data_IF_169984076944
#
_entry.id   IF_169984076944
#
_cell.length_a   1.000
_cell.length_b   1.000
_cell.length_c   1.000
_cell.angle_alpha   90.00
_cell.angle_beta   90.00
_cell.angle_gamma   90.00
#
_symmetry.space_group_name_H-M   'P 1'
#
loop_
_entity.id
_entity.type
_entity.pdbx_description
1 polymer ?
#
# COMPACT_ATOMS: atom_id res chain seq x y z
N UNK A 1 -21.62 -9.22 -14.35
CA UNK A 1 -22.05 -8.68 -16.01
C UNK A 1 -23.60 -9.43 -16.07
N UNK A 2 -24.52 -8.69 -15.75
CA UNK A 2 -25.59 -8.62 -16.12
C UNK A 2 -26.23 -8.47 -17.54
N UNK A 3 -25.60 -7.52 -18.19
CA UNK A 3 -25.97 -7.06 -19.44
C UNK A 3 -25.69 -7.44 -20.96
N UNK A 4 -26.15 -8.68 -21.43
CA UNK A 4 -25.87 -9.49 -23.01
C UNK A 4 -25.45 -8.14 -24.23
N UNK A 5 -25.64 -6.50 -24.14
CA UNK A 5 -25.59 -5.75 -25.02
C UNK A 5 -24.26 -5.33 -24.78
N UNK A 6 -23.52 -5.22 -23.55
CA UNK A 6 -21.86 -4.67 -23.65
C UNK A 6 -20.92 -6.13 -24.08
N UNK A 7 -21.41 -7.37 -23.85
CA UNK A 7 -20.64 -8.71 -24.43
C UNK A 7 -20.58 -8.75 -25.99
N UNK A 8 -22.18 -7.85 -26.45
CA UNK A 8 -21.68 -7.53 -27.90
C UNK A 8 -20.61 -6.38 -28.43
N UNK A 9 -20.99 -5.56 -27.78
CA UNK A 9 -20.51 -4.05 -28.12
C UNK A 9 -18.76 -4.34 -28.47
N UNK A 10 -18.14 -4.88 -27.27
CA UNK A 10 -16.67 -4.49 -27.38
C UNK A 10 -16.40 -6.39 -27.05
N UNK A 11 -14.85 -6.40 -27.98
CA UNK A 11 -13.85 -7.55 -28.00
C UNK A 11 -13.54 -7.67 -26.71
N UNK A 12 -13.03 -6.85 -25.80
CA UNK A 12 -12.55 -6.13 -24.82
C UNK A 12 -12.53 -5.40 -23.58
N UNK A 13 -13.05 -5.68 -22.28
CA UNK A 13 -13.09 -4.63 -21.42
C UNK A 13 -11.96 -4.64 -20.59
N UNK A 14 -11.15 -3.05 -20.15
CA UNK A 14 -9.91 -3.06 -19.42
C UNK A 14 -10.11 -2.44 -18.69
N UNK A 15 -10.13 -3.10 -17.20
CA UNK A 15 -10.01 -2.00 -16.06
C UNK A 15 -8.43 -1.96 -15.53
N UNK A 16 -8.88 -0.18 -15.10
CA UNK A 16 -7.35 0.22 -15.38
C UNK A 16 -6.92 -0.43 -13.29
N UNK A 17 -8.08 -0.90 -12.79
CA UNK A 17 -7.96 -1.24 -11.21
C UNK A 17 -8.49 -2.36 -10.91
N UNK A 18 -7.97 -3.13 -10.18
CA UNK A 18 -8.64 -4.52 -9.88
C UNK A 18 -8.45 -4.38 -7.99
N UNK A 19 -10.42 -4.89 -7.69
CA UNK A 19 -10.35 -5.44 -6.48
C UNK A 19 -9.35 -5.64 -5.86
N UNK A 20 -9.31 -5.35 -4.31
CA UNK A 20 -8.20 -6.08 -2.99
C UNK A 20 -8.80 -7.37 -2.58
N UNK A 21 -8.18 -8.10 -2.37
CA UNK A 21 -8.54 -9.39 -1.96
C UNK A 21 -9.76 -9.59 -0.47
N UNK A 22 -9.09 -8.04 -0.03
CA UNK A 22 -10.11 -8.18 1.25
C UNK A 22 -11.95 -7.63 0.58
N UNK A 23 -11.42 -6.98 -0.10
CA UNK A 23 -12.79 -6.36 -0.85
C UNK A 23 -13.97 -7.91 -1.33
N UNK A 24 -13.12 -8.67 -2.26
CA UNK A 24 -13.41 -9.30 -2.89
C UNK A 24 -14.35 -10.61 -2.01
N UNK A 25 -13.09 -10.86 -0.71
CA UNK A 25 -13.94 -11.76 0.65
C UNK A 25 -15.29 -11.60 1.20
N UNK A 26 -15.02 -9.87 1.50
CA UNK A 26 -16.18 -9.40 2.32
C UNK A 26 -17.64 -9.57 1.02
N UNK A 27 -17.49 -9.40 -0.03
CA UNK A 27 -18.71 -9.80 -0.58
C UNK A 27 -19.47 -11.10 -1.36
N UNK A 28 -18.56 -12.29 -0.45
CA UNK A 28 -18.77 -13.45 -0.17
C UNK A 28 -19.50 -13.84 0.50
N UNK A 29 -19.25 -12.67 1.92
CA UNK A 29 -19.86 -13.44 3.19
C UNK A 29 -21.33 -13.15 2.74
N UNK A 30 -21.97 -14.23 3.42
CA UNK A 30 -23.55 -13.98 3.47
C UNK A 30 -24.12 -12.45 4.56
N UNK A 31 -23.65 -12.19 5.41
CA UNK A 31 -24.07 -11.09 5.97
C UNK A 31 -23.41 -9.68 5.87
N UNK A 32 -22.67 -9.70 4.58
CA UNK A 32 -22.44 -8.34 3.92
C UNK A 32 -23.79 -7.60 2.89
N UNK A 33 -24.73 -8.77 2.97
CA UNK A 33 -26.16 -8.34 2.59
C UNK A 33 -27.02 -8.17 3.29
N UNK A 34 -27.29 -8.17 4.29
CA UNK A 34 -28.40 -8.15 5.53
C UNK A 34 -27.84 -6.76 6.04
N UNK A 35 -28.82 -6.31 6.49
CA UNK A 35 -29.36 -4.79 7.22
C UNK A 35 -29.25 -4.77 8.45
N UNK A 36 -28.58 -5.77 8.68
CA UNK A 36 -28.67 -5.80 10.38
C UNK A 36 -27.42 -4.80 10.87
N UNK A 37 -26.48 -4.28 10.19
CA UNK A 37 -25.11 -3.32 10.52
C UNK A 37 -25.49 -1.85 10.46
N UNK A 38 -27.24 -1.57 10.69
CA UNK A 38 -27.05 -0.25 10.83
C UNK A 38 -27.68 0.47 12.15
N UNK A 39 -27.05 -0.79 13.14
CA UNK A 39 -27.79 0.34 14.12
C UNK A 39 -26.16 0.18 15.33
N UNK A 40 -25.04 -0.68 15.09
CA UNK A 40 -23.61 -0.53 15.61
C UNK A 40 -22.93 0.65 15.25
N UNK A 41 -22.99 1.52 16.32
CA UNK A 41 -21.86 3.15 16.39
C UNK A 41 -20.70 2.87 16.28
N UNK A 42 -20.49 1.55 17.38
CA UNK A 42 -18.59 1.32 18.19
C UNK A 42 -18.36 -0.06 17.48
N UNK A 43 -17.43 0.48 16.47
CA UNK A 43 -15.90 -0.56 15.74
C UNK A 43 -16.25 -0.41 14.67
N UNK A 44 -16.49 -0.31 13.59
CA UNK A 44 -16.69 -0.67 12.58
C UNK A 44 -16.57 0.52 11.24
N UNK A 45 -15.71 1.08 11.11
CA UNK A 45 -15.67 2.57 10.63
C UNK A 45 -16.36 2.50 9.05
N UNK A 46 -15.98 0.35 8.24
CA UNK A 46 -16.59 0.76 6.53
C UNK A 46 -18.01 0.53 6.70
N UNK A 47 -18.64 0.00 7.82
CA UNK A 47 -19.85 -0.73 7.73
C UNK A 47 -21.17 -0.29 7.09
N UNK A 48 -21.26 1.52 7.32
CA UNK A 48 -22.38 2.05 6.55
C UNK A 48 -22.62 2.05 5.22
N UNK A 49 -21.26 1.62 4.39
CA UNK A 49 -21.51 1.90 2.61
C UNK A 49 -22.12 0.68 2.22
N UNK A 50 -22.16 -0.15 2.54
CA UNK A 50 -22.79 -1.77 2.17
C UNK A 50 -24.72 -1.61 2.19
N UNK A 51 -24.76 -0.58 3.32
CA UNK A 51 -26.63 -0.41 3.51
C UNK A 51 -26.82 -0.30 2.14
N UNK A 52 -28.08 -0.79 1.23
CA UNK A 52 -28.95 -0.47 0.37
C UNK A 52 -28.10 -1.57 -0.79
N UNK A 53 -26.89 -1.92 -0.79
CA UNK A 53 -26.43 -2.76 -2.14
C UNK A 53 -26.90 -4.44 -1.94
N UNK A 54 -27.98 -4.71 -1.01
CA UNK A 54 -29.05 -6.13 -0.73
C UNK A 54 -29.76 -6.75 -2.26
N UNK A 55 -30.25 -5.45 -2.97
CA UNK A 55 -30.81 -5.60 -4.63
C UNK A 55 -30.04 -5.98 -5.61
N UNK A 56 -28.72 -5.98 -5.50
CA UNK A 56 -27.64 -6.13 -6.49
C UNK A 56 -26.48 -7.42 -5.96
N UNK A 57 -27.02 -8.41 -5.18
CA UNK A 57 -26.07 -9.15 -4.39
C UNK A 57 -25.73 -9.92 -5.89
N UNK A 58 -26.42 -10.32 -6.60
CA UNK A 58 -26.29 -11.31 -7.59
C UNK A 58 -25.24 -11.16 -8.91
N UNK A 59 -25.67 -9.55 -9.14
CA UNK A 59 -24.44 -8.57 -9.82
C UNK A 59 -23.04 -9.07 -9.50
N UNK A 60 -22.86 -8.69 -8.21
CA UNK A 60 -21.29 -8.48 -6.97
C UNK A 60 -20.90 -10.12 -7.64
N UNK A 61 -22.26 -11.28 -7.13
CA UNK A 61 -21.78 -12.96 -7.03
C UNK A 61 -21.04 -13.44 -8.21
N UNK A 62 -21.80 -12.65 -9.31
CA UNK A 62 -21.55 -13.14 -10.71
C UNK A 62 -20.30 -12.33 -11.51
N UNK A 63 -20.19 -11.06 -11.10
CA UNK A 63 -19.19 -10.50 -10.80
C UNK A 63 -17.58 -10.91 -10.65
N UNK A 64 -17.86 -11.85 -8.74
CA UNK A 64 -16.21 -12.86 -8.80
C UNK A 64 -16.25 -14.00 -9.48
N UNK A 65 -17.48 -14.62 -9.94
CA UNK A 65 -17.20 -15.67 -10.44
C UNK A 65 -16.61 -15.56 -12.11
N UNK A 66 -16.81 -14.41 -12.55
CA UNK A 66 -16.50 -14.24 -13.79
C UNK A 66 -14.63 -14.01 -13.35
N UNK A 67 -14.50 -12.89 -12.27
CA UNK A 67 -13.15 -12.62 -12.10
C UNK A 67 -11.99 -13.75 -12.10
N UNK A 68 -12.83 -14.49 -11.32
CA UNK A 68 -12.14 -16.11 -10.68
C UNK A 68 -12.42 -17.08 -12.54
N UNK A 69 -12.98 -16.77 -13.58
CA UNK A 69 -12.84 -17.60 -14.47
C UNK A 69 -11.69 -16.93 -15.25
N UNK A 70 -10.47 -18.12 -15.36
CA UNK A 70 -9.60 -17.66 -16.54
C UNK A 70 -9.75 -17.48 -17.57
N UNK A 71 -10.97 -18.37 -18.15
CA UNK A 71 -11.14 -18.32 -19.64
C UNK A 71 -11.37 -16.66 -19.77
N UNK A 72 -12.55 -15.84 -19.11
CA UNK A 72 -13.17 -14.74 -18.96
C UNK A 72 -12.11 -13.91 -18.90
N UNK A 73 -11.21 -13.66 -17.91
CA UNK A 73 -10.70 -12.67 -17.28
C UNK A 73 -8.75 -13.10 -17.14
N UNK A 74 -8.36 -12.25 -17.43
CA UNK A 74 -6.34 -12.18 -17.05
C UNK A 74 -6.23 -11.01 -15.97
N UNK A 75 -5.62 -11.50 -14.91
CA UNK A 75 -5.56 -9.88 -14.47
C UNK A 75 -3.88 -9.70 -14.51
N UNK A 76 -3.51 -8.20 -14.85
CA UNK A 76 -2.06 -7.72 -14.95
C UNK A 76 -1.67 -7.27 -13.54
N UNK A 77 -0.90 -7.89 -12.97
CA UNK A 77 -0.19 -7.23 -12.06
C UNK A 77 0.43 -6.35 -12.29
N UNK A 78 0.50 -5.03 -12.01
CA UNK A 78 1.82 -4.17 -12.48
C UNK A 78 2.55 -3.50 -11.15
N UNK A 79 3.71 -3.76 -11.26
CA UNK A 79 4.99 -3.53 -10.49
C UNK A 79 6.11 -2.80 -10.44
N UNK A 80 7.09 -2.23 -9.79
CA UNK A 80 8.83 -1.83 -10.09
C UNK A 80 9.70 -2.65 -9.75
N UNK A 81 10.88 -2.43 -9.73
CA UNK A 81 11.40 -3.00 -9.61
C UNK A 81 12.45 -3.13 -8.81
N UNK A 82 11.45 -2.98 -7.50
CA UNK A 82 11.97 -2.73 -6.11
C UNK A 82 11.62 -3.32 -5.01
N UNK A 83 12.47 -4.27 -3.98
CA UNK A 83 12.18 -4.58 -2.85
C UNK A 83 10.52 -4.72 -2.20
N UNK A 84 10.19 -3.10 -2.18
CA UNK A 84 8.69 -3.53 -1.63
C UNK A 84 7.79 -3.39 -2.37
N UNK A 85 7.79 -3.17 -3.35
CA UNK A 85 6.83 -3.21 -4.96
C UNK A 85 6.85 -4.47 -5.19
N UNK A 86 7.78 -5.14 -5.22
CA UNK A 86 7.60 -7.17 -5.42
C UNK A 86 7.22 -7.54 -4.73
N UNK A 87 7.11 -7.48 -3.24
CA UNK A 87 6.88 -7.99 -2.10
C UNK A 87 5.36 -7.76 -2.29
N UNK A 88 4.78 -6.32 -2.43
CA UNK A 88 3.35 -6.13 -2.69
C UNK A 88 2.79 -6.66 -3.58
N UNK A 89 3.15 -6.60 -4.84
CA UNK A 89 2.46 -7.69 -5.58
C UNK A 89 2.52 -8.98 -5.25
N UNK A 90 3.71 -9.72 -4.28
CA UNK A 90 2.93 -10.84 -4.13
C UNK A 90 2.45 -11.25 -3.24
N UNK A 91 2.37 -10.07 -3.10
CA UNK A 91 1.02 -10.71 -1.33
C UNK A 91 -0.12 -10.32 -2.11
N UNK A 92 -0.36 -9.56 -2.68
CA UNK A 92 -1.75 -9.26 -3.82
C UNK A 92 -2.35 -10.93 -4.76
N UNK A 93 -0.88 -11.28 -5.04
CA UNK A 93 -1.27 -12.70 -6.54
C UNK A 93 -1.77 -13.54 -5.54
N UNK A 94 -1.20 -13.53 -4.51
CA UNK A 94 -1.52 -14.38 -3.59
C UNK A 94 -3.06 -14.83 -2.98
N UNK A 95 -2.92 -13.21 -2.16
CA UNK A 95 -4.37 -13.07 -1.71
C UNK A 95 -5.86 -13.22 -3.28
N UNK A 96 -5.48 -12.98 -4.60
CA UNK A 96 -6.21 -12.93 -5.28
C UNK A 96 -6.14 -14.74 -5.93
N UNK A 97 -5.34 -15.42 -5.79
CA UNK A 97 -4.99 -16.58 -6.14
C UNK A 97 -6.27 -17.70 -4.86
N UNK A 98 -6.09 -17.47 -3.93
CA UNK A 98 -7.29 -17.92 -2.66
C UNK A 98 -8.24 -17.75 -3.45
N UNK A 99 -8.74 -16.52 -3.75
CA UNK A 99 -9.96 -16.20 -4.33
C UNK A 99 -10.35 -16.73 -5.96
N UNK A 100 -9.41 -17.72 -6.10
CA UNK A 100 -9.59 -18.86 -7.36
C UNK A 100 -8.99 -17.42 -8.72
N UNK A 101 -9.02 -16.86 -8.54
CA UNK A 101 -8.16 -15.67 -9.36
C UNK A 101 -6.81 -16.15 -9.86
N UNK A 102 -6.49 -17.00 -10.88
CA UNK A 102 -5.48 -17.94 -11.23
C UNK A 102 -5.01 -17.49 -12.10
N UNK A 103 -5.43 -16.78 -13.01
CA UNK A 103 -4.96 -16.06 -14.88
C UNK A 103 -4.15 -15.25 -14.20
N UNK A 104 -3.01 -14.60 -13.67
CA UNK A 104 -2.18 -13.78 -13.62
C UNK A 104 -1.12 -13.08 -14.26
N UNK A 105 -1.08 -12.16 -14.91
CA UNK A 105 0.48 -11.81 -15.37
C UNK A 105 1.36 -10.37 -14.68
N UNK A 106 2.62 -10.82 -15.22
CA UNK A 106 3.60 -9.94 -14.19
C UNK A 106 4.36 -8.74 -15.23
N UNK A 107 3.64 -7.26 -15.00
CA UNK A 107 4.61 -6.73 -15.78
C UNK A 107 5.12 -5.31 -14.46
N UNK A 108 6.55 -5.53 -14.79
CA UNK A 108 7.42 -4.64 -14.43
C UNK A 108 7.70 -3.37 -15.31
N UNK A 109 7.20 -2.38 -14.30
CA UNK A 109 6.95 -0.89 -15.13
C UNK A 109 8.39 -0.06 -14.57
N UNK A 110 8.97 0.21 -15.54
CA UNK A 110 10.25 1.77 -15.43
C UNK A 110 11.12 0.48 -15.44
N UNK A 111 11.91 -0.36 -16.24
CA UNK A 111 13.14 -1.20 -16.03
C UNK A 111 14.34 -0.13 -16.40
N UNK A 112 14.94 0.57 -15.90
CA UNK A 112 16.18 1.11 -16.27
C UNK A 112 16.95 -0.11 -17.77
N UNK A 113 17.26 0.05 -18.64
CA UNK A 113 18.01 -0.53 -19.39
C UNK A 113 19.27 -0.21 -19.84
N UNK A 114 19.52 0.70 -19.89
CA UNK A 114 21.30 1.38 -19.62
C UNK A 114 21.44 2.69 -18.50
N UNK A 115 22.43 2.62 -18.17
CA UNK A 115 23.18 3.65 -17.85
C UNK A 115 24.49 4.18 -17.88
N UNK A 116 24.64 5.57 -17.52
CA UNK A 116 25.71 6.57 -18.44
C UNK A 116 26.61 6.84 -17.60
N UNK A 117 26.09 7.40 -16.11
CA UNK A 117 26.62 8.08 -15.06
C UNK A 117 26.38 6.89 -13.48
N UNK A 118 27.00 7.12 -12.09
CA UNK A 118 27.63 6.73 -11.43
C UNK A 118 26.23 6.51 -10.43
N UNK A 119 25.16 7.47 -10.59
CA UNK A 119 23.64 7.43 -9.86
C UNK A 119 23.06 6.54 -10.29
N UNK A 120 23.18 6.51 -11.97
CA UNK A 120 21.81 5.65 -12.73
C UNK A 120 22.63 4.36 -12.57
N UNK A 121 24.11 3.89 -12.68
CA UNK A 121 24.93 2.74 -12.45
C UNK A 121 24.48 2.65 -11.17
N UNK A 122 24.38 2.73 -9.81
CA UNK A 122 23.57 2.77 -8.76
C UNK A 122 22.23 2.31 -8.62
N UNK A 123 21.47 2.98 -9.60
CA UNK A 123 19.91 2.70 -9.74
C UNK A 123 19.83 1.50 -10.34
N UNK A 124 20.65 1.09 -11.09
CA UNK A 124 20.74 -0.41 -12.31
C UNK A 124 20.55 -1.11 -11.17
N UNK A 125 21.51 -1.12 -10.69
CA UNK A 125 22.21 -2.43 -9.61
C UNK A 125 21.43 -2.56 -8.53
N UNK A 126 20.65 -1.84 -7.81
CA UNK A 126 19.64 -1.90 -7.08
C UNK A 126 18.17 -2.81 -7.91
N UNK A 127 18.03 -2.17 -9.12
CA UNK A 127 16.91 -2.94 -10.17
C UNK A 127 17.13 -3.97 -10.36
N UNK A 128 18.48 -4.19 -10.63
CA UNK A 128 18.70 -5.69 -10.68
C UNK A 128 18.81 -6.77 -9.98
N UNK A 129 19.34 -6.40 -8.58
CA UNK A 129 18.94 -6.87 -7.18
C UNK A 129 17.76 -7.51 -6.99
N UNK A 130 16.81 -6.24 -6.76
CA UNK A 130 15.49 -6.87 -7.04
C UNK A 130 14.75 -7.88 -7.62
N UNK A 131 15.14 -7.67 -8.82
CA UNK A 131 14.50 -8.69 -9.69
C UNK A 131 15.17 -9.92 -9.65
N UNK A 132 16.38 -9.81 -8.97
CA UNK A 132 16.90 -11.48 -8.76
C UNK A 132 16.92 -11.88 -7.80
N UNK A 133 16.22 -11.55 -6.65
CA UNK A 133 15.42 -11.03 -5.46
C UNK A 133 13.82 -11.53 -5.15
N UNK A 134 13.63 -11.39 -6.53
CA UNK A 134 12.22 -11.30 -6.97
C UNK A 134 11.31 -12.58 -6.01
N UNK A 135 10.28 -12.76 -5.22
CA UNK A 135 9.47 -13.20 -4.65
C UNK A 135 9.14 -14.70 -5.18
N UNK A 136 8.98 -16.01 -5.05
CA UNK A 136 8.79 -17.22 -5.48
C UNK A 136 8.24 -17.01 -6.31
N UNK A 137 6.38 -16.73 -5.80
CA UNK A 137 5.05 -16.48 -6.18
C UNK A 137 5.16 -16.12 -7.19
N UNK A 138 5.78 -14.80 -7.62
CA UNK A 138 5.85 -14.07 -8.81
C UNK A 138 6.79 -14.80 -10.02
N UNK A 139 7.63 -15.32 -9.66
CA UNK A 139 8.73 -16.01 -10.39
C UNK A 139 8.02 -17.11 -11.38
N UNK A 140 6.80 -17.97 -10.92
CA UNK A 140 5.96 -18.75 -11.17
C UNK A 140 5.13 -18.12 -12.75
N UNK A 141 5.17 -16.90 -12.45
CA UNK A 141 4.29 -15.93 -13.01
C UNK A 141 4.74 -15.48 -14.93
N UNK A 142 4.02 -15.51 -16.21
CA UNK A 142 4.76 -14.87 -17.13
C UNK A 142 5.09 -13.97 -16.69
N UNK A 143 6.19 -12.77 -17.23
CA UNK A 143 6.44 -11.46 -16.92
C UNK A 143 6.84 -10.41 -18.20
N UNK A 144 6.81 -9.75 -18.12
CA UNK A 144 6.90 -8.52 -19.23
C UNK A 144 7.25 -7.37 -18.47
N UNK A 145 8.36 -6.81 -19.42
CA UNK A 145 8.54 -5.59 -18.90
C UNK A 145 8.85 -4.30 -19.67
N UNK A 146 8.85 -2.62 -19.04
CA UNK A 146 8.40 -1.85 -19.49
C UNK A 146 9.55 -1.07 -19.15
N UNK A 147 10.36 -0.36 -19.90
CA UNK A 147 11.49 0.26 -19.79
C UNK A 147 11.22 1.86 -19.39
N UNK A 148 11.96 2.27 -18.12
CA UNK A 148 12.07 3.48 -18.15
C UNK A 148 11.88 4.88 -19.27
N UNK A 149 11.09 5.28 -19.57
CA UNK A 149 10.59 6.59 -20.14
C UNK A 149 11.02 7.99 -19.60
N UNK A 150 12.05 8.66 -20.86
CA UNK A 150 12.11 9.92 -20.45
C UNK A 150 11.29 11.01 -20.15
N UNK A 151 10.17 10.71 -20.94
CA UNK A 151 8.99 11.53 -21.17
C UNK A 151 7.68 11.23 -20.36
N UNK A 152 6.65 12.09 -19.87
CA UNK A 152 5.49 11.83 -19.55
C UNK A 152 4.41 11.52 -20.51
N UNK A 153 4.04 10.08 -20.11
CA UNK A 153 2.73 9.59 -20.46
C UNK A 153 1.51 10.22 -20.85
N UNK A 154 1.88 11.65 -21.73
CA UNK A 154 0.99 12.48 -21.34
C UNK A 154 0.19 12.29 -23.16
N UNK A 155 -1.11 12.47 -23.42
CA UNK A 155 -1.31 12.43 -24.96
C UNK A 155 -0.88 10.68 -25.78
N UNK A 156 -1.64 10.73 -27.10
CA UNK A 156 -1.49 9.20 -27.72
C UNK A 156 -0.16 9.04 -28.28
N UNK A 157 0.10 9.75 -28.64
CA UNK A 157 1.62 9.82 -29.22
C UNK A 157 2.76 9.03 -28.27
N UNK A 158 2.46 9.32 -27.04
CA UNK A 158 3.86 8.67 -25.97
C UNK A 158 3.56 7.94 -25.61
N UNK A 159 1.97 7.59 -25.56
CA UNK A 159 1.24 6.18 -25.36
C UNK A 159 1.32 5.28 -26.16
N UNK A 160 1.82 5.21 -27.30
CA UNK A 160 2.11 4.87 -28.58
C UNK A 160 3.68 4.38 -28.18
N UNK A 161 4.24 5.42 -28.23
CA UNK A 161 5.96 5.27 -28.54
C UNK A 161 6.45 4.56 -26.66
N UNK A 162 5.48 4.59 -25.36
CA UNK A 162 5.90 3.76 -24.66
C UNK A 162 6.03 2.05 -24.93
N UNK A 163 5.19 1.77 -25.55
CA UNK A 163 4.92 0.19 -26.07
C UNK A 163 6.07 0.09 -27.52
N UNK A 164 6.50 0.66 -27.94
CA UNK A 164 7.74 0.51 -29.23
C UNK A 164 8.98 1.64 -29.17
N UNK A 165 9.55 2.34 -28.42
CA UNK A 165 10.70 3.48 -28.90
C UNK A 165 10.76 4.82 -27.19
N UNK A 166 11.99 5.08 -26.65
CA UNK A 166 12.18 6.07 -26.18
C UNK A 166 11.69 7.21 -27.19
N UNK A 167 11.12 8.65 -26.53
CA UNK A 167 11.19 9.27 -27.63
C UNK A 167 11.27 10.94 -26.23
N UNK A 168 12.32 11.25 -26.87
CA UNK A 168 12.77 12.33 -25.57
C UNK A 168 13.73 13.34 -26.63
N UNK A 169 13.38 14.46 -26.75
CA UNK A 169 14.50 15.68 -26.98
C UNK A 169 15.70 15.70 -25.94
N UNK A 170 17.02 16.15 -26.61
CA UNK A 170 18.13 16.39 -25.29
C UNK A 170 17.57 17.46 -25.86
N UNK A 171 17.20 18.38 -24.12
CA UNK A 171 17.43 19.66 -23.89
C UNK A 171 18.87 20.20 -23.32
N UNK A 172 19.92 21.15 -23.76
CA UNK A 172 20.80 21.68 -23.18
C UNK A 172 20.51 22.90 -21.93
N UNK A 173 19.11 22.90 -21.91
CA UNK A 173 18.65 23.70 -20.90
C UNK A 173 18.75 23.58 -19.02
N UNK A 174 19.87 24.28 -19.10
CA UNK A 174 20.29 24.57 -17.58
C UNK A 174 19.37 24.89 -16.95
N UNK A 175 18.50 24.18 -15.95
CA UNK A 175 17.49 24.31 -15.34
C UNK A 175 18.21 25.48 -13.91
N UNK A 176 17.62 26.28 -13.95
CA UNK A 176 18.49 27.59 -12.94
C UNK A 176 16.94 27.17 -11.94
N UNK A 177 17.57 26.07 -10.78
CA UNK A 177 16.52 26.05 -9.71
C UNK A 177 17.64 26.22 -8.83
N UNK A 178 16.17 28.36 -8.81
CA UNK A 178 16.63 28.75 -7.56
C UNK A 178 16.44 28.12 -5.92
N UNK A 179 17.30 27.80 -5.10
CA UNK A 179 17.63 27.16 -4.11
C UNK A 179 16.32 26.16 -3.18
N UNK A 180 16.28 25.31 -3.83
CA UNK A 180 15.29 24.29 -2.80
C UNK A 180 15.65 23.78 -1.74
N UNK A 181 14.82 24.14 -0.72
CA UNK A 181 14.76 24.19 1.13
C UNK A 181 15.31 22.48 0.86
N UNK A 182 16.34 22.04 1.72
CA UNK A 182 16.76 21.02 2.30
C UNK A 182 16.22 20.45 3.47
N UNK A 183 16.13 18.96 3.95
CA UNK A 183 15.65 18.26 4.82
C UNK A 183 16.40 19.13 6.04
N UNK A 184 17.67 19.93 6.29
CA UNK A 184 17.91 20.15 7.22
C UNK A 184 16.96 21.89 7.46
N UNK A 185 16.73 22.35 6.32
CA UNK A 185 15.97 23.75 6.56
C UNK A 185 14.12 23.33 7.28
N UNK A 186 13.66 21.96 7.27
CA UNK A 186 12.90 21.34 7.76
C UNK A 186 13.33 21.07 9.49
N UNK A 187 14.48 20.72 9.95
CA UNK A 187 15.41 20.47 11.09
C UNK A 187 15.07 22.01 11.55
N UNK A 188 15.84 22.49 11.06
CA UNK A 188 15.71 24.47 11.39
C UNK A 188 14.10 24.72 11.64
N UNK A 189 13.62 24.36 10.79
CA UNK A 189 12.32 25.61 11.20
C UNK A 189 11.08 24.38 12.12
N UNK A 190 11.61 23.38 12.50
CA UNK A 190 10.73 22.52 13.58
C UNK A 190 11.54 22.86 14.82
N UNK A 191 12.80 22.96 15.28
CA UNK A 191 13.40 23.16 16.50
C UNK A 191 13.00 25.03 16.81
N UNK A 192 13.12 25.82 15.54
CA UNK A 192 12.27 27.13 15.94
C UNK A 192 10.70 27.46 16.51
N UNK A 193 10.41 26.32 15.53
CA UNK A 193 8.66 26.43 16.10
C UNK A 193 8.00 25.67 17.27
N UNK A 194 9.34 25.13 17.59
CA UNK A 194 8.96 23.89 19.03
C UNK A 194 7.68 23.70 19.33
N UNK A 195 7.55 22.65 18.06
CA UNK A 195 6.72 21.85 18.07
C UNK A 195 6.91 20.68 18.43
N UNK A 196 6.43 20.13 19.37
CA UNK A 196 6.54 18.94 20.33
C UNK A 196 6.36 17.17 19.90
N UNK A 197 5.10 17.75 18.97
CA UNK A 197 4.62 16.27 18.24
C UNK A 197 4.67 16.63 16.70
N UNK A 198 5.40 16.26 16.10
CA UNK A 198 6.00 15.46 14.52
C UNK A 198 5.51 14.45 14.21
N UNK A 199 4.30 14.53 12.98
CA UNK A 199 4.06 13.46 12.06
C UNK A 199 4.79 12.97 10.90
N UNK A 200 5.31 12.37 10.44
CA UNK A 200 5.36 11.74 8.85
C UNK A 200 4.52 10.80 8.27
N UNK A 201 3.86 11.42 7.05
CA UNK A 201 2.35 10.70 6.71
C UNK A 201 2.87 10.52 5.02
N UNK A 202 2.30 9.61 4.47
CA UNK A 202 2.33 9.34 3.40
C UNK A 202 2.11 7.74 3.11
N UNK A 203 1.83 6.88 1.39
CA UNK A 203 1.70 6.13 1.34
C UNK A 203 2.88 4.79 1.48
N UNK A 204 2.59 4.01 1.56
CA UNK A 204 3.81 2.86 1.51
C UNK A 204 5.08 3.00 0.53
N UNK A 205 6.15 2.81 1.14
CA UNK A 205 7.20 2.55 0.53
C UNK A 205 7.86 4.25 0.33
N UNK A 206 7.59 5.44 0.49
CA UNK A 206 7.46 6.48 0.32
C UNK A 206 8.81 7.18 0.78
N UNK A 207 9.52 6.61 1.80
CA UNK A 207 10.57 6.75 3.12
C UNK A 207 9.98 7.38 3.97
N UNK A 208 8.91 7.07 4.37
CA UNK A 208 8.51 7.73 6.01
C UNK A 208 9.61 7.35 7.40
N UNK A 209 10.03 6.63 7.49
CA UNK A 209 10.30 5.74 8.71
C UNK A 209 11.84 6.38 8.15
N UNK A 210 12.16 6.22 7.41
CA UNK A 210 14.11 7.37 7.18
C UNK A 210 13.76 8.60 7.21
N UNK A 211 12.74 9.35 6.91
CA UNK A 211 12.73 10.32 7.31
C UNK A 211 12.33 10.84 8.75
N UNK A 212 11.61 10.30 9.42
CA UNK A 212 11.22 10.51 10.70
C UNK A 212 12.49 10.34 11.48
N UNK A 213 13.13 9.09 11.32
CA UNK A 213 14.47 8.75 11.96
C UNK A 213 15.25 10.09 11.35
N UNK A 214 15.78 10.78 10.31
CA UNK A 214 16.75 11.90 9.97
C UNK A 214 16.19 13.61 10.71
N UNK A 215 14.97 13.38 10.83
CA UNK A 215 14.10 14.45 11.60
C UNK A 215 15.09 14.56 13.34
N UNK A 216 14.66 13.20 13.61
CA UNK A 216 14.78 12.32 15.01
C UNK A 216 16.73 12.74 15.34
N UNK A 217 17.42 12.56 14.29
CA UNK A 217 18.75 12.27 14.71
C UNK A 217 19.05 13.73 14.60
N UNK A 218 18.08 14.96 13.50
CA UNK A 218 18.47 16.11 13.11
C UNK A 218 18.73 16.83 14.77
N UNK A 219 17.63 16.84 15.09
CA UNK A 219 16.96 17.29 16.24
C UNK A 219 17.73 17.12 17.40
N UNK A 220 18.10 15.68 17.70
CA UNK A 220 18.79 15.38 19.19
C UNK A 220 20.04 16.29 18.85
N UNK A 221 21.13 16.13 17.72
CA UNK A 221 22.23 16.70 17.51
C UNK A 221 22.21 18.26 18.10
N UNK A 222 20.93 19.21 18.23
CA UNK A 222 21.55 20.19 18.63
C UNK A 222 20.80 20.32 20.56
N UNK A 223 21.31 19.26 20.97
CA UNK A 223 20.98 18.37 22.42
C UNK A 223 19.40 18.62 22.62
N UNK A 224 18.53 18.70 22.01
CA UNK A 224 17.09 18.32 22.40
C UNK A 224 17.30 16.69 22.83
N UNK A 225 16.17 16.28 23.50
CA UNK A 225 15.77 15.11 23.57
C UNK A 225 14.16 15.16 22.98
N UNK A 226 14.74 13.59 22.45
CA UNK A 226 13.54 13.10 21.12
C UNK A 226 13.25 11.44 21.59
N UNK A 227 11.92 11.72 21.52
CA UNK A 227 10.88 10.08 21.30
C UNK A 227 10.67 10.11 19.78
N UNK A 228 11.53 8.72 19.35
CA UNK A 228 10.70 8.45 18.03
C UNK A 228 9.75 6.63 18.08
N UNK A 229 8.90 6.85 18.07
CA UNK A 229 8.48 6.44 17.86
C UNK A 229 7.77 5.33 16.34
N UNK A 230 8.17 4.17 15.95
CA UNK A 230 7.64 2.99 14.86
C UNK A 230 7.39 2.34 14.44
N UNK A 231 6.39 1.66 13.93
CA UNK A 231 5.40 0.91 13.85
C UNK A 231 6.36 -0.08 12.38
N UNK A 232 7.20 0.11 11.82
CA UNK A 232 8.58 -0.51 10.98
C UNK A 232 9.13 -1.59 11.95
N UNK A 233 9.13 -2.92 11.76
CA UNK A 233 9.25 -4.13 12.79
C UNK A 233 11.02 -4.13 12.99
N UNK A 234 11.81 -3.60 11.60
CA UNK A 234 12.88 -3.80 10.79
C UNK A 234 14.10 -3.23 11.87
N UNK A 235 14.95 -3.79 11.86
CA UNK A 235 16.72 -3.55 12.25
C UNK A 235 17.44 -2.19 11.97
N UNK A 236 16.52 -1.74 10.60
CA UNK A 236 16.94 -0.44 9.78
C UNK A 236 16.83 0.42 10.87
N UNK A 237 16.38 0.71 11.48
CA UNK A 237 16.12 2.05 12.81
C UNK A 237 17.08 1.90 13.70
N UNK A 238 17.50 0.69 13.82
CA UNK A 238 18.86 0.40 14.63
C UNK A 238 20.44 0.41 14.23
N UNK A 239 20.46 0.19 13.32
CA UNK A 239 21.82 0.30 12.29
C UNK A 239 21.54 1.74 11.96
N UNK A 240 20.89 2.97 12.05
CA UNK A 240 21.02 4.08 11.87
C UNK A 240 21.07 4.91 13.09
N UNK A 241 20.64 4.42 14.26
CA UNK A 241 20.48 5.30 15.41
C UNK A 241 21.13 3.98 16.42
N UNK A 242 22.39 4.29 16.51
CA UNK A 242 23.08 3.81 17.46
C UNK A 242 22.43 4.67 18.59
N UNK A 243 21.48 4.10 20.09
CA UNK A 243 21.58 5.00 21.18
C UNK A 243 22.42 5.99 21.30
N UNK A 244 22.12 6.92 20.50
CA UNK A 244 23.18 8.08 21.13
C UNK A 244 22.52 8.94 21.94
N UNK A 245 23.24 9.56 22.85
CA UNK A 245 22.61 10.42 24.01
C UNK A 245 21.13 11.80 23.33
N UNK A 246 20.30 11.04 23.89
CA UNK A 246 19.22 11.93 23.21
C UNK A 246 17.82 11.38 22.50
N UNK A 247 18.02 10.55 22.02
CA UNK A 247 17.08 9.79 21.25
C UNK A 247 16.74 8.64 21.83
N UNK A 248 14.82 8.11 22.55
CA UNK A 248 14.54 7.48 23.03
C UNK A 248 13.88 6.48 21.96
N UNK A 249 13.46 5.43 21.52
CA UNK A 249 12.56 4.49 20.83
C UNK A 249 11.74 4.06 21.24
N UNK A 250 10.41 4.21 20.90
CA UNK A 250 9.66 2.69 20.78
C UNK A 250 9.74 1.76 19.86
N UNK A 251 8.72 1.21 19.78
CA UNK A 251 8.64 0.48 18.31
C UNK A 251 7.05 -0.40 18.90
N UNK A 252 5.89 0.20 17.64
CA UNK A 252 4.51 -0.23 17.75
C UNK A 252 4.84 -1.50 17.21
N UNK A 253 4.71 -2.74 17.67
CA UNK A 253 4.13 -4.04 16.46
C UNK A 253 2.92 -3.97 16.41
N UNK A 254 3.33 -3.62 15.33
CA UNK A 254 1.10 -3.72 14.27
C UNK A 254 0.67 -4.71 14.35
N UNK A 255 1.28 -6.50 13.85
CA UNK A 255 0.34 -7.68 14.13
C UNK A 255 0.21 -7.51 15.90
N UNK A 256 1.36 -6.97 17.09
CA UNK A 256 0.11 -7.51 18.02
C UNK A 256 -0.91 -6.64 18.62
N UNK A 257 -0.65 -5.04 18.31
CA UNK A 257 -2.09 -4.20 18.40
C UNK A 257 -2.96 -4.63 17.70
N UNK A 258 -2.87 -4.94 16.32
CA UNK A 258 -3.87 -5.61 15.69
C UNK A 258 -4.80 -6.49 16.32
N UNK A 259 -3.94 -7.59 16.57
CA UNK A 259 -4.22 -8.92 17.05
C UNK A 259 -5.20 -8.67 18.57
N UNK A 260 -4.70 -7.77 19.37
CA UNK A 260 -5.38 -7.04 20.47
C UNK A 260 -6.37 -6.33 20.27
N UNK A 261 -6.46 -5.31 19.02
CA UNK A 261 -8.02 -4.76 18.73
C UNK A 261 -8.87 -5.73 17.90
N UNK A 262 -8.26 -6.71 17.23
CA UNK A 262 -9.20 -7.70 16.92
C UNK A 262 -9.87 -8.40 18.07
N UNK A 263 -8.84 -8.94 19.43
CA UNK A 263 -9.75 -9.56 20.42
C UNK A 263 -11.00 -9.04 21.09
N UNK A 264 -10.11 -7.48 20.92
CA UNK A 264 -11.14 -6.53 22.25
C UNK A 264 -12.69 -6.33 21.00
N UNK A 265 -12.51 -5.97 20.10
CA UNK A 265 -14.26 -6.01 19.15
C UNK A 265 -14.74 -7.34 18.70
N UNK A 266 -14.04 -8.44 19.00
CA UNK A 266 -14.60 -10.05 19.09
C UNK A 266 -15.11 -10.16 20.18
N UNK A 267 -14.54 -10.57 21.20
CA UNK A 267 -14.98 -10.49 22.69
C UNK A 267 -16.17 -9.80 23.05
N UNK A 268 -16.54 -8.66 22.50
CA UNK A 268 -17.73 -7.41 22.70
C UNK A 268 -18.98 -8.01 21.27
N UNK A 269 -18.66 -8.09 20.12
CA UNK A 269 -19.08 -8.89 19.24
C UNK A 269 -19.73 -10.43 19.78
N UNK A 270 -19.19 -11.43 20.20
CA UNK A 270 -19.42 -12.10 20.46
C UNK A 270 -20.76 -12.58 21.51
N UNK A 271 -20.60 -11.23 22.16
CA UNK A 271 -21.86 -11.18 23.42
C UNK A 271 -23.34 -11.13 22.95
N UNK A 272 -23.17 -10.32 21.86
CA UNK A 272 -24.25 -9.86 20.76
C UNK A 272 -24.71 -10.26 20.21
N UNK A 273 -24.07 -11.09 18.88
CA UNK A 273 -24.30 -11.53 17.08
C UNK A 273 -24.05 -12.86 17.31
N UNK A 274 -24.35 -12.96 16.07
CA UNK A 274 -24.81 -14.56 15.89
C UNK A 274 -23.71 -15.22 14.72
N UNK A 275 -22.69 -16.21 14.90
CA UNK A 275 -22.07 -16.96 14.00
C UNK A 275 -21.89 -15.99 12.83
N UNK A 276 -22.88 -16.05 12.04
CA UNK A 276 -22.49 -15.13 10.41
C UNK A 276 -22.19 -14.08 10.23
N UNK A 277 -22.50 -12.82 11.75
CA UNK A 277 -22.20 -11.93 11.70
C UNK A 277 -20.99 -11.63 12.30
N UNK A 278 -20.21 -12.84 13.06
CA UNK A 278 -19.07 -13.12 13.54
C UNK A 278 -18.29 -13.04 12.63
N UNK A 279 -18.49 -13.71 11.81
CA UNK A 279 -17.68 -13.89 10.39
C UNK A 279 -17.31 -12.83 9.32
N UNK A 280 -18.28 -11.80 9.78
CA UNK A 280 -17.89 -10.44 9.18
C UNK A 280 -17.64 -9.92 9.84
N UNK A 281 -17.36 -9.71 10.63
CA UNK A 281 -17.14 -8.65 11.44
C UNK A 281 -15.20 -8.97 11.64
N UNK A 282 -15.30 -10.51 11.53
CA UNK A 282 -13.75 -11.10 11.49
C UNK A 282 -13.24 -10.69 9.96
N UNK A 283 -13.97 -10.31 8.84
CA UNK A 283 -13.16 -10.38 7.53
C UNK A 283 -12.90 -8.83 7.71
N UNK A 284 -14.02 -8.04 8.21
CA UNK A 284 -14.24 -6.34 8.72
C UNK A 284 -13.02 -5.97 8.97
N UNK A 285 -12.74 -6.78 10.27
CA UNK A 285 -11.27 -6.11 10.95
C UNK A 285 -9.93 -6.98 10.46
N UNK A 286 -10.03 -7.87 8.98
CA UNK A 286 -8.86 -7.91 8.71
C UNK A 286 -8.33 -6.96 7.19
N UNK A 287 -9.48 -5.88 7.34
CA UNK A 287 -9.54 -4.54 6.70
C UNK A 287 -7.60 -4.00 6.78
N UNK A 288 -7.23 -3.26 5.97
CA UNK A 288 -5.91 -2.40 5.88
C UNK A 288 -6.12 -0.99 7.23
N UNK A 289 -7.17 -0.90 6.96
CA UNK A 289 -8.00 0.41 8.03
C UNK A 289 -7.39 -0.13 9.19
N UNK A 290 -8.32 -1.45 9.67
CA UNK A 290 -8.57 -1.62 10.97
C UNK A 290 -6.97 -1.73 11.89
N UNK A 291 -5.87 -2.55 11.25
CA UNK A 291 -4.44 -2.17 11.16
C UNK A 291 -4.16 -0.49 11.33
N UNK A 292 -4.17 0.41 10.68
CA UNK A 292 -4.05 1.96 10.95
C UNK A 292 -4.66 2.19 12.22
N UNK A 293 -5.90 1.59 12.75
CA UNK A 293 -6.84 2.35 13.89
C UNK A 293 -5.89 1.48 14.58
N UNK A 294 -5.90 0.45 14.72
CA UNK A 294 -5.20 -0.52 16.19
C UNK A 294 -4.17 0.31 16.54
N UNK A 295 -3.01 0.73 15.01
CA UNK A 295 -1.49 1.15 15.80
C UNK A 295 -1.74 3.11 16.02
N UNK A 296 -2.71 3.55 15.82
CA UNK A 296 -3.13 4.92 16.20
C UNK A 296 -3.74 5.08 17.56
N UNK A 297 -4.44 4.17 17.87
CA UNK A 297 -4.50 3.90 19.39
C UNK A 297 -3.37 3.73 19.93
N UNK A 298 -2.50 2.90 19.97
CA UNK A 298 -1.40 2.58 20.56
C UNK A 298 -0.38 4.04 20.66
N UNK A 299 -0.18 4.67 19.26
CA UNK A 299 0.20 5.93 19.45
C UNK A 299 -0.42 6.73 20.43
N UNK A 300 -1.91 6.71 20.73
CA UNK A 300 -2.26 7.89 21.60
C UNK A 300 -2.07 7.94 22.96
N UNK A 301 -2.04 6.39 23.15
CA UNK A 301 -1.44 6.24 24.53
C UNK A 301 0.06 6.41 24.97
N UNK A 302 0.80 5.97 23.76
CA UNK A 302 2.58 7.00 24.02
C UNK A 302 2.22 8.70 23.97
N UNK A 303 1.43 8.97 23.61
CA UNK A 303 1.49 10.76 23.63
C UNK A 303 0.65 11.05 24.78
N UNK A 304 -0.61 10.58 25.30
CA UNK A 304 -1.00 11.15 26.47
C UNK A 304 0.13 10.33 27.37
N UNK A 305 1.13 9.35 27.78
CA UNK A 305 1.98 8.93 28.38
C UNK A 305 3.55 10.02 28.38
N UNK A 306 3.43 10.67 27.72
CA UNK A 306 4.59 11.80 27.24
C UNK A 306 4.30 13.00 27.82
N UNK A 307 2.84 13.45 28.34
CA UNK A 307 2.36 14.37 29.40
C UNK A 307 2.79 14.56 30.42
#
# INVERSE_FOLDING_TARGET
>A
MTDQEMESQYDYIIFDTAPTGHTLRMLQLPSAWSNFISENTHGASCLGQLSGLESQKEIYAQAVRILADGYKTTLVLVSRPEDTPLKEAARASQELAELGVSNQLLVINGVISSYDDSISAGLYGKQQKALQDMPGQLQGLTAYTIPLRAYNITGIDNVRALLTKDNYALSDEILSVQHLPQLKDVINDLDVSNRKVIFTMGKGGVGKTTIAAAIAMGISARGKRVHLTTTDPAAHLKFVIRETDGITMSHIDEDAELKKYQEEVLSKARETMSEEDLAYIEEDLRSPCTQEIAVFRAFAQIVEKAE
#
